data_IF_248565741785
#
_entry.id   IF_248565741785
#
_cell.length_a   1.000
_cell.length_b   1.000
_cell.length_c   1.000
_cell.angle_alpha   90.00
_cell.angle_beta   90.00
_cell.angle_gamma   90.00
#
_symmetry.space_group_name_H-M   'P 1'
#
loop_
_entity.id
_entity.type
_entity.pdbx_description
1 polymer ?
#
# COMPACT_ATOMS: atom_id res chain seq x y z
N UNK A 1 -56.90 50.05 7.57
CA UNK A 1 -55.98 49.46 7.92
C UNK A 1 -55.01 49.11 6.76
N UNK A 2 -53.58 49.78 6.85
CA UNK A 2 -52.47 50.14 6.10
C UNK A 2 -51.63 48.57 5.38
N UNK A 3 -51.19 48.16 4.08
CA UNK A 3 -50.74 47.40 3.54
C UNK A 3 -49.68 47.31 4.25
N UNK A 4 -48.60 48.26 4.86
CA UNK A 4 -47.75 48.52 5.05
C UNK A 4 -47.28 47.88 6.52
N UNK A 5 -48.31 47.49 7.55
CA UNK A 5 -48.02 47.01 8.67
C UNK A 5 -47.86 45.04 8.07
N UNK A 6 -48.36 45.09 7.42
CA UNK A 6 -48.30 43.51 7.13
C UNK A 6 -46.84 43.02 6.25
N UNK A 7 -45.93 44.21 5.92
CA UNK A 7 -45.05 44.08 5.39
C UNK A 7 -43.59 44.12 6.24
N UNK A 8 -44.37 44.78 7.28
CA UNK A 8 -43.00 45.28 8.24
C UNK A 8 -42.74 43.90 9.22
N UNK A 9 -44.36 43.15 9.41
CA UNK A 9 -44.39 41.90 9.98
C UNK A 9 -43.51 40.75 9.01
N UNK A 10 -43.51 41.00 7.92
CA UNK A 10 -42.59 40.30 7.09
C UNK A 10 -41.38 39.85 7.29
N UNK A 11 -40.61 40.97 7.57
CA UNK A 11 -39.45 41.53 7.17
C UNK A 11 -38.87 40.96 8.38
N UNK A 12 -39.88 40.74 10.22
CA UNK A 12 -39.29 40.14 11.34
C UNK A 12 -39.87 38.68 11.47
N UNK A 13 -38.98 37.86 10.61
CA UNK A 13 -39.52 36.52 10.51
C UNK A 13 -37.58 36.42 10.89
N UNK A 14 -37.37 36.52 12.19
CA UNK A 14 -36.02 36.38 13.05
C UNK A 14 -35.51 34.88 12.53
N UNK A 15 -34.07 35.08 12.61
CA UNK A 15 -33.29 34.16 12.30
C UNK A 15 -33.94 32.78 12.71
N UNK A 16 -34.32 32.93 13.61
CA UNK A 16 -34.86 31.67 14.81
C UNK A 16 -35.84 30.62 14.11
N UNK A 17 -37.03 31.23 13.63
CA UNK A 17 -37.55 30.72 12.93
C UNK A 17 -37.42 30.13 11.64
N UNK A 18 -36.59 30.39 10.59
CA UNK A 18 -36.09 29.58 9.78
C UNK A 18 -35.12 28.50 10.55
N UNK A 19 -34.38 28.76 11.27
CA UNK A 19 -33.50 27.57 11.68
C UNK A 19 -34.18 26.39 12.54
N UNK A 20 -35.64 26.92 13.22
CA UNK A 20 -36.69 25.98 13.41
C UNK A 20 -36.91 24.98 12.52
N UNK A 21 -37.26 25.46 11.30
CA UNK A 21 -38.35 25.26 9.83
C UNK A 21 -37.10 24.22 9.30
N UNK A 22 -35.39 24.34 9.77
CA UNK A 22 -34.41 23.66 8.50
C UNK A 22 -34.29 22.70 10.03
N UNK A 23 -34.10 22.67 10.99
CA UNK A 23 -34.52 21.76 12.27
C UNK A 23 -35.37 20.48 11.86
N UNK A 24 -36.77 21.48 11.80
CA UNK A 24 -37.74 20.37 10.87
C UNK A 24 -37.46 19.49 9.85
N UNK A 25 -37.18 20.05 9.08
CA UNK A 25 -36.74 19.30 7.65
C UNK A 25 -35.61 17.90 7.91
N UNK A 26 -34.78 18.65 8.64
CA UNK A 26 -33.39 17.48 9.20
C UNK A 26 -34.05 16.47 9.73
N UNK A 27 -34.85 17.01 11.04
CA UNK A 27 -35.38 15.45 11.60
C UNK A 27 -36.37 14.49 10.44
N UNK A 28 -37.08 15.04 9.86
CA UNK A 28 -37.94 13.93 8.81
C UNK A 28 -36.58 13.69 8.03
N UNK A 29 -35.86 14.03 7.58
CA UNK A 29 -34.64 13.21 6.75
C UNK A 29 -34.10 12.28 7.50
N UNK A 30 -33.59 12.58 8.70
CA UNK A 30 -33.43 11.78 9.47
C UNK A 30 -34.04 10.32 10.86
N UNK A 31 -35.53 10.51 9.83
CA UNK A 31 -36.38 9.15 9.99
C UNK A 31 -36.35 8.35 8.64
N UNK A 32 -34.98 8.31 8.23
CA UNK A 32 -35.03 6.81 7.30
C UNK A 32 -35.20 5.49 7.90
N UNK A 33 -35.96 4.79 7.23
CA UNK A 33 -36.28 3.56 8.33
C UNK A 33 -34.84 2.38 7.73
N UNK A 34 -33.62 2.94 7.47
CA UNK A 34 -32.79 2.08 7.11
C UNK A 34 -31.61 2.79 8.38
N UNK A 35 -32.20 4.01 8.95
CA UNK A 35 -31.45 4.85 9.91
C UNK A 35 -31.60 3.86 11.31
N UNK A 36 -32.97 3.01 11.65
CA UNK A 36 -33.31 2.50 12.56
C UNK A 36 -32.77 1.24 12.54
N UNK A 37 -33.13 0.46 11.12
CA UNK A 37 -32.07 -0.94 11.41
C UNK A 37 -30.36 -0.69 11.64
N UNK A 38 -29.53 0.59 10.72
CA UNK A 38 -28.63 0.68 11.63
C UNK A 38 -28.34 0.89 12.82
N UNK A 39 -28.87 1.63 13.81
CA UNK A 39 -29.57 1.38 15.02
C UNK A 39 -29.47 0.00 15.71
N UNK A 40 -30.46 -0.67 15.49
CA UNK A 40 -31.04 -2.03 16.25
C UNK A 40 -29.44 -2.90 15.67
N UNK A 41 -28.63 -2.89 14.53
CA UNK A 41 -27.62 -3.66 14.06
C UNK A 41 -26.59 -3.46 14.55
N UNK A 42 -26.08 -2.03 15.16
CA UNK A 42 -25.08 -1.79 16.25
C UNK A 42 -25.62 -1.73 17.92
N UNK A 43 -26.62 -1.91 18.39
CA UNK A 43 -27.12 -2.88 19.11
C UNK A 43 -27.44 -4.39 19.37
N UNK A 44 -27.04 -4.63 18.66
CA UNK A 44 -26.94 -6.28 18.52
C UNK A 44 -25.69 -6.81 18.47
N UNK A 45 -24.47 -5.81 17.77
CA UNK A 45 -23.45 -5.95 17.56
C UNK A 45 -22.53 -5.57 19.33
N UNK A 46 -23.09 -4.56 19.58
CA UNK A 46 -22.76 -4.39 20.97
C UNK A 46 -23.05 -5.63 22.69
N UNK A 47 -23.89 -5.92 21.95
CA UNK A 47 -24.32 -7.00 22.79
C UNK A 47 -23.41 -8.22 22.78
N UNK A 48 -23.49 -8.86 21.78
CA UNK A 48 -22.68 -9.88 20.80
C UNK A 48 -20.70 -9.98 21.26
N UNK A 49 -20.39 -8.69 21.43
CA UNK A 49 -19.23 -8.09 21.77
C UNK A 49 -18.91 -8.48 23.11
N UNK A 50 -20.23 -7.95 24.14
CA UNK A 50 -19.80 -7.22 25.29
C UNK A 50 -20.17 -9.61 25.93
N UNK A 51 -20.70 -10.61 25.55
CA UNK A 51 -20.52 -11.37 25.45
C UNK A 51 -19.63 -12.66 24.83
N UNK A 52 -18.33 -11.99 24.10
CA UNK A 52 -17.35 -12.16 23.31
C UNK A 52 -16.28 -11.95 24.77
N UNK A 53 -15.51 -13.11 24.46
CA UNK A 53 -13.92 -13.15 25.82
C UNK A 53 -12.98 -12.32 25.03
N UNK A 54 -12.61 -11.23 25.71
CA UNK A 54 -11.41 -10.25 25.76
C UNK A 54 -10.44 -10.67 25.16
N UNK A 55 -10.51 -10.17 23.37
CA UNK A 55 -9.53 -10.85 23.05
C UNK A 55 -8.47 -9.59 22.74
N UNK A 56 -7.45 -10.26 23.08
CA UNK A 56 -6.30 -9.25 23.97
C UNK A 56 -6.08 -7.87 22.37
N UNK A 57 -5.95 -7.02 22.64
CA UNK A 57 -5.94 -5.51 21.95
C UNK A 57 -4.51 -5.87 21.29
N UNK A 58 -4.73 -5.32 19.92
CA UNK A 58 -3.76 -5.71 18.86
C UNK A 58 -2.96 -4.70 19.60
N UNK A 59 -1.69 -4.56 20.40
CA UNK A 59 -0.65 -2.68 21.06
C UNK A 59 -0.50 -2.32 19.17
N UNK A 60 -0.96 -1.30 19.28
CA UNK A 60 -0.79 -0.33 18.12
C UNK A 60 0.49 0.20 18.82
N UNK A 61 2.04 -0.24 17.95
CA UNK A 61 3.00 0.27 17.99
C UNK A 61 2.82 1.52 17.08
N UNK A 62 2.18 2.45 18.03
CA UNK A 62 2.67 4.10 17.42
C UNK A 62 4.46 4.61 16.99
N UNK A 63 4.93 4.68 15.92
CA UNK A 63 5.80 4.96 15.31
C UNK A 63 6.10 6.15 16.34
N UNK A 64 7.40 5.60 17.40
CA UNK A 64 7.98 6.49 18.35
C UNK A 64 8.53 7.41 17.43
N UNK A 65 8.14 8.72 17.81
CA UNK A 65 8.62 10.12 17.10
C UNK A 65 10.09 10.14 17.04
N UNK A 66 10.81 9.90 15.76
CA UNK A 66 11.86 9.93 16.02
C UNK A 66 12.79 10.95 16.63
N UNK A 67 13.98 10.17 17.51
CA UNK A 67 14.66 10.68 18.30
C UNK A 67 15.43 11.80 17.66
N UNK A 68 15.06 13.58 18.48
CA UNK A 68 15.92 14.60 17.76
C UNK A 68 17.25 14.62 17.93
N UNK A 69 18.09 14.06 16.60
CA UNK A 69 19.51 13.48 16.46
C UNK A 69 19.84 14.60 17.31
N UNK A 70 21.11 14.52 17.76
CA UNK A 70 21.57 15.70 18.77
C UNK A 70 22.63 15.47 17.39
N UNK A 71 23.39 16.79 17.94
CA UNK A 71 24.14 18.12 17.21
C UNK A 71 25.34 17.21 16.78
N UNK A 72 25.72 16.63 17.88
CA UNK A 72 26.84 16.08 18.11
C UNK A 72 27.12 14.28 17.14
N UNK A 73 25.69 14.24 16.91
CA UNK A 73 25.61 12.95 15.82
C UNK A 73 25.89 13.06 14.38
N UNK A 74 26.32 12.44 13.63
CA UNK A 74 27.15 12.60 12.61
C UNK A 74 25.91 11.93 11.57
N UNK A 75 26.10 12.28 10.60
CA UNK A 75 24.89 11.72 9.47
C UNK A 75 25.54 10.20 9.50
N UNK A 76 24.12 9.55 8.97
CA UNK A 76 23.99 8.09 8.49
C UNK A 76 25.54 7.77 7.49
N UNK A 77 26.52 7.53 7.67
CA UNK A 77 27.77 7.03 6.74
C UNK A 77 28.89 7.88 6.71
N UNK A 78 28.93 8.34 7.58
CA UNK A 78 30.32 9.68 8.40
C UNK A 78 31.21 8.71 8.45
N UNK A 79 32.29 8.92 7.33
CA UNK A 79 33.89 7.91 7.39
C UNK A 79 34.21 7.68 8.89
N UNK A 80 34.93 9.65 9.29
CA UNK A 80 35.45 9.59 10.30
C UNK A 80 34.98 9.25 11.93
N UNK A 81 33.62 9.13 12.08
CA UNK A 81 33.22 9.01 13.11
C UNK A 81 32.66 10.24 14.12
N UNK A 82 32.00 9.83 15.05
CA UNK A 82 31.50 11.17 16.03
C UNK A 82 32.41 12.59 15.78
N UNK A 83 33.89 12.05 16.49
CA UNK A 83 34.90 12.84 16.39
C UNK A 83 34.93 13.86 16.02
N UNK A 84 35.84 13.18 14.61
CA UNK A 84 35.75 14.18 13.75
C UNK A 84 34.60 15.16 13.18
N UNK A 85 33.34 14.65 13.16
CA UNK A 85 31.97 15.05 12.45
C UNK A 85 31.80 16.73 13.81
N UNK A 86 32.26 16.36 15.45
CA UNK A 86 32.40 17.51 15.99
C UNK A 86 33.34 18.26 15.65
N UNK A 87 34.70 18.02 15.82
CA UNK A 87 35.87 19.14 15.73
C UNK A 87 35.66 19.55 13.88
N UNK A 88 35.19 19.25 13.12
CA UNK A 88 34.40 19.80 12.14
C UNK A 88 33.25 20.72 12.21
N UNK A 89 32.82 21.00 13.45
CA UNK A 89 32.08 21.41 13.33
C UNK A 89 31.88 22.50 14.41
N UNK A 90 33.34 22.54 14.59
CA UNK A 90 33.99 23.47 15.81
C UNK A 90 32.92 23.44 17.52
N UNK A 91 32.45 22.09 17.37
CA UNK A 91 32.08 21.27 18.74
C UNK A 91 33.59 20.96 19.63
N UNK A 92 33.79 20.84 20.69
CA UNK A 92 34.28 20.46 22.05
C UNK A 92 34.72 19.35 21.81
N UNK A 93 35.26 17.89 21.27
CA UNK A 93 34.84 17.06 21.63
C UNK A 93 34.75 16.46 23.35
N UNK A 94 33.62 15.83 24.08
CA UNK A 94 33.09 15.77 24.79
C UNK A 94 34.19 14.79 25.87
N UNK A 95 35.13 15.99 26.82
CA UNK A 95 36.01 14.95 27.41
C UNK A 95 35.54 14.03 28.91
N UNK A 96 35.84 12.76 28.47
CA UNK A 96 35.77 11.98 29.00
C UNK A 96 34.79 10.37 28.14
N UNK A 97 34.84 10.39 26.97
CA UNK A 97 34.64 9.27 26.26
C UNK A 97 35.93 8.70 25.67
N UNK A 98 36.10 7.19 26.15
CA UNK A 98 37.44 6.71 25.87
C UNK A 98 37.12 6.50 24.15
N UNK A 99 37.77 7.02 23.31
CA UNK A 99 37.63 6.95 21.80
C UNK A 99 37.40 5.15 21.72
N UNK A 100 35.91 4.61 21.54
CA UNK A 100 35.64 3.64 20.90
C UNK A 100 36.75 2.99 19.65
N UNK A 101 36.65 1.87 19.17
CA UNK A 101 38.17 1.67 18.67
C UNK A 101 36.91 1.85 17.02
N UNK A 102 38.00 2.03 16.08
CA UNK A 102 37.49 2.49 14.82
C UNK A 102 36.18 1.67 14.04
N UNK A 103 35.03 2.09 14.45
CA UNK A 103 33.90 1.65 13.89
C UNK A 103 34.18 0.95 12.42
N UNK A 104 34.61 -0.62 12.50
CA UNK A 104 34.21 -1.64 11.22
C UNK A 104 32.73 -0.69 10.57
N UNK A 105 33.20 -0.63 8.97
CA UNK A 105 32.16 0.12 7.99
C UNK A 105 31.06 -0.63 8.55
N UNK A 106 30.26 -0.74 8.88
CA UNK A 106 28.76 -1.48 8.85
C UNK A 106 28.23 -1.54 7.38
N UNK A 107 28.36 -2.57 6.84
CA UNK A 107 27.96 -3.11 5.92
C UNK A 107 26.46 -3.04 5.83
N UNK A 108 25.74 -2.24 5.15
CA UNK A 108 24.53 -1.62 5.33
C UNK A 108 23.58 -3.01 4.81
N UNK A 109 23.01 -3.30 5.85
CA UNK A 109 21.36 -4.45 5.64
C UNK A 109 21.34 -4.55 4.30
N UNK A 110 21.19 -5.28 3.66
CA UNK A 110 20.97 -5.34 2.37
C UNK A 110 19.37 -5.20 2.36
N UNK A 111 18.62 -4.70 2.12
CA UNK A 111 17.56 -4.24 1.81
C UNK A 111 16.41 -5.52 2.19
N UNK A 112 15.96 -5.76 3.07
CA UNK A 112 14.65 -7.10 3.17
C UNK A 112 13.60 -7.22 1.29
N UNK A 113 14.03 -8.81 1.01
CA UNK A 113 13.52 -8.88 0.10
C UNK A 113 11.87 -8.34 0.17
N UNK A 114 10.96 -7.68 -0.83
CA UNK A 114 9.87 -7.28 -1.14
C UNK A 114 8.58 -8.08 -0.64
N UNK A 115 7.90 -7.84 -0.22
CA UNK A 115 6.62 -8.74 0.36
C UNK A 115 6.09 -9.43 -0.80
N UNK A 116 5.30 -10.53 -1.12
CA UNK A 116 4.82 -10.88 -2.08
C UNK A 116 3.76 -10.29 -2.84
N UNK A 117 2.91 -9.93 -1.28
CA UNK A 117 1.65 -8.83 -1.73
C UNK A 117 1.88 -7.75 -2.84
N UNK A 118 3.03 -6.67 -2.02
CA UNK A 118 3.84 -5.61 -2.17
C UNK A 118 4.08 -5.54 -4.17
N UNK A 119 5.06 -6.82 -4.38
CA UNK A 119 5.10 -7.29 -5.91
C UNK A 119 3.68 -7.52 -6.49
N UNK A 120 2.91 -8.43 -6.05
CA UNK A 120 1.42 -8.09 -6.59
C UNK A 120 1.21 -6.78 -7.24
N UNK A 121 0.68 -5.63 -6.04
CA UNK A 121 0.27 -4.73 -6.44
C UNK A 121 1.49 -4.07 -7.18
N UNK A 122 2.65 -4.19 -7.17
CA UNK A 122 3.75 -3.51 -8.52
C UNK A 122 3.53 -3.90 -9.64
N UNK A 123 2.86 -4.88 -9.69
CA UNK A 123 2.84 -5.17 -11.36
C UNK A 123 1.52 -4.05 -12.02
N UNK A 124 0.58 -3.90 -10.55
CA UNK A 124 -0.86 -2.62 -11.23
C UNK A 124 -0.12 -1.59 -11.39
N UNK A 125 0.99 -1.57 -11.22
CA UNK A 125 1.42 0.00 -10.94
C UNK A 125 1.66 0.54 -12.46
N UNK A 126 1.51 2.18 -12.64
CA UNK A 126 1.02 3.01 -13.81
C UNK A 126 2.97 2.65 -14.56
N UNK A 127 3.87 2.86 -13.44
CA UNK A 127 5.06 2.63 -13.77
C UNK A 127 5.77 1.28 -14.60
N UNK A 128 5.97 1.58 -15.65
CA UNK A 128 6.52 0.61 -16.39
C UNK A 128 7.89 -0.26 -15.52
N UNK A 129 8.51 0.36 -15.07
CA UNK A 129 9.79 0.35 -14.09
C UNK A 129 9.15 -0.38 -13.21
N UNK A 130 8.53 -0.42 -12.90
CA UNK A 130 8.21 -0.86 -11.55
C UNK A 130 7.71 -2.33 -11.68
N UNK A 131 6.94 -2.30 -12.85
CA UNK A 131 5.79 -3.80 -13.01
C UNK A 131 7.35 -4.59 -13.86
N UNK A 132 8.17 -4.45 -14.38
CA UNK A 132 9.09 -5.37 -14.28
C UNK A 132 10.00 -5.64 -13.30
N UNK A 133 10.56 -4.54 -12.44
CA UNK A 133 11.11 -4.91 -11.05
C UNK A 133 10.33 -6.21 -10.07
N UNK A 134 9.01 -5.90 -10.62
CA UNK A 134 8.02 -6.95 -9.77
C UNK A 134 8.13 -8.20 -10.44
N UNK A 135 7.85 -8.27 -11.69
CA UNK A 135 8.04 -9.12 -12.70
C UNK A 135 9.97 -10.07 -12.18
N UNK A 136 10.44 -9.04 -12.62
CA UNK A 136 12.35 -9.89 -12.40
C UNK A 136 12.14 -10.59 -10.63
N UNK A 137 11.40 -10.01 -9.93
CA UNK A 137 11.73 -10.23 -8.79
C UNK A 137 10.62 -11.75 -7.83
N UNK A 138 9.81 -11.86 -8.74
CA UNK A 138 8.79 -12.74 -8.85
C UNK A 138 9.56 -13.76 -9.31
N UNK A 139 10.31 -14.12 -10.76
CA UNK A 139 10.57 -14.80 -11.35
C UNK A 139 12.10 -15.06 -10.78
N UNK A 140 12.70 -14.36 -9.82
CA UNK A 140 13.92 -15.12 -8.93
C UNK A 140 13.25 -15.60 -7.91
N UNK A 141 11.89 -15.91 -6.87
CA UNK A 141 11.78 -16.59 -6.56
C UNK A 141 11.21 -18.28 -6.56
N UNK A 142 10.48 -18.21 -7.63
CA UNK A 142 9.68 -19.17 -8.01
C UNK A 142 10.93 -20.44 -9.24
N UNK A 143 11.34 -21.41 -9.00
CA UNK A 143 11.57 -22.29 -9.45
C UNK A 143 11.83 -22.48 -10.99
N UNK A 144 12.80 -22.53 -11.44
CA UNK A 144 12.87 -22.41 -13.35
C UNK A 144 11.87 -23.06 -13.89
N UNK A 145 11.65 -24.31 -13.69
CA UNK A 145 10.41 -25.16 -14.08
C UNK A 145 8.96 -24.63 -14.21
N UNK A 146 9.22 -24.03 -12.99
CA UNK A 146 7.52 -23.22 -12.88
C UNK A 146 7.31 -21.49 -13.26
N UNK A 147 8.47 -21.15 -14.05
CA UNK A 147 8.21 -19.60 -14.77
C UNK A 147 7.40 -19.81 -15.78
N UNK A 148 7.59 -20.57 -16.61
CA UNK A 148 6.63 -20.47 -17.44
C UNK A 148 4.96 -20.43 -17.39
N UNK A 149 4.44 -21.23 -16.70
CA UNK A 149 3.25 -21.22 -16.15
C UNK A 149 2.97 -19.43 -14.81
N UNK A 150 4.06 -18.82 -14.36
CA UNK A 150 4.25 -17.83 -13.59
C UNK A 150 3.98 -17.01 -14.73
N UNK A 151 4.36 -16.71 -15.72
CA UNK A 151 4.59 -16.06 -17.35
C UNK A 151 3.35 -16.00 -18.51
N UNK A 152 2.65 -16.97 -17.65
CA UNK A 152 1.07 -16.91 -18.62
C UNK A 152 0.51 -16.70 -17.44
N UNK A 153 0.35 -16.96 -16.29
CA UNK A 153 -0.64 -16.33 -14.91
C UNK A 153 0.07 -14.71 -15.06
N UNK A 154 1.20 -13.97 -15.56
CA UNK A 154 1.34 -12.74 -15.31
C UNK A 154 0.78 -12.10 -16.86
N UNK A 155 0.65 -12.77 -17.33
CA UNK A 155 -0.21 -12.02 -19.03
C UNK A 155 -1.49 -12.14 -18.85
N UNK A 156 -1.94 -13.12 -18.04
CA UNK A 156 -3.59 -13.74 -18.33
C UNK A 156 -4.31 -12.17 -16.89
N UNK A 157 -3.52 -11.87 -16.24
CA UNK A 157 -3.74 -10.80 -15.57
C UNK A 157 -4.52 -11.07 -14.07
N UNK A 158 -4.19 -12.54 -13.61
CA UNK A 158 -4.81 -13.18 -12.67
C UNK A 158 -4.48 -13.24 -11.65
N UNK A 159 -4.49 -11.91 -11.06
CA UNK A 159 -4.13 -11.64 -9.66
C UNK A 159 -4.51 -11.90 -8.70
N UNK A 160 -5.57 -12.72 -8.53
CA UNK A 160 -6.26 -13.57 -7.53
C UNK A 160 -5.60 -14.94 -7.58
N UNK A 161 -5.13 -15.59 -8.30
CA UNK A 161 -3.91 -16.64 -8.64
C UNK A 161 -2.67 -16.21 -8.10
N UNK A 162 -2.62 -14.90 -8.40
CA UNK A 162 -1.11 -14.59 -7.75
C UNK A 162 -1.24 -14.09 -6.62
N UNK A 163 -2.47 -13.80 -5.51
CA UNK A 163 -2.29 -13.48 -4.46
C UNK A 163 -2.36 -14.71 -3.60
N UNK A 164 -3.59 -15.61 -4.03
CA UNK A 164 -3.09 -17.27 -3.72
C UNK A 164 -2.16 -17.88 -2.96
N UNK A 165 -1.38 -17.87 -4.50
CA UNK A 165 0.11 -18.54 -4.61
C UNK A 165 0.64 -17.74 -3.54
N UNK A 166 1.13 -16.66 -2.73
CA UNK A 166 1.75 -16.03 -1.99
C UNK A 166 0.99 -15.75 -0.73
N UNK A 167 0.12 -16.32 -0.21
CA UNK A 167 -1.15 -16.07 1.00
C UNK A 167 -0.49 -17.00 1.93
N UNK A 168 0.53 -16.35 3.32
CA UNK A 168 1.02 -17.14 3.74
C UNK A 168 2.44 -17.43 3.64
N UNK A 169 2.69 -17.48 2.65
CA UNK A 169 4.06 -18.70 1.89
C UNK A 169 5.18 -17.76 2.40
N UNK A 170 5.97 -18.37 3.02
CA UNK A 170 7.71 -18.35 2.83
C UNK A 170 7.97 -19.05 1.55
N UNK A 171 9.82 -18.70 1.52
CA UNK A 171 10.26 -19.33 0.31
C UNK A 171 10.08 -20.48 -0.21
N UNK A 172 9.96 -21.74 0.82
CA UNK A 172 9.49 -22.90 0.48
C UNK A 172 8.49 -23.22 0.13
N UNK A 173 7.63 -22.96 1.26
CA UNK A 173 6.15 -23.20 0.27
C UNK A 173 5.75 -22.14 -1.13
N UNK A 174 6.09 -21.49 -1.12
CA UNK A 174 5.75 -20.77 -2.01
C UNK A 174 6.55 -21.25 -3.74
N UNK A 175 7.92 -21.94 -3.59
CA UNK A 175 8.19 -22.73 -4.75
C UNK A 175 7.37 -24.09 -4.50
N UNK A 176 6.86 -24.63 -3.61
CA UNK A 176 6.06 -26.03 -3.90
C UNK A 176 5.05 -25.69 -4.42
N UNK A 177 4.05 -24.80 -4.09
CA UNK A 177 2.91 -24.32 -4.47
C UNK A 177 2.93 -23.78 -6.24
N UNK A 178 3.91 -23.10 -6.33
CA UNK A 178 4.03 -23.06 -7.76
C UNK A 178 4.33 -24.11 -8.62
N UNK A 179 5.28 -25.36 -8.51
CA UNK A 179 5.48 -26.19 -8.86
C UNK A 179 3.99 -27.19 -8.83
N UNK A 180 3.24 -27.42 -7.97
CA UNK A 180 2.07 -27.93 -7.56
C UNK A 180 0.79 -27.06 -9.28
N UNK A 181 0.71 -25.68 -8.36
CA UNK A 181 0.14 -25.44 -10.18
C UNK A 181 0.52 -25.00 -11.34
N UNK A 182 1.90 -25.22 -11.45
CA UNK A 182 2.56 -25.55 -12.85
C UNK A 182 2.28 -26.97 -12.96
N UNK A 183 2.61 -27.92 -12.63
CA UNK A 183 1.62 -28.95 -12.89
C UNK A 183 0.32 -29.63 -13.20
N UNK A 184 -0.82 -28.71 -12.48
CA UNK A 184 -2.15 -29.10 -12.79
C UNK A 184 -2.64 -28.04 -13.94
N UNK A 185 -2.11 -26.81 -13.78
CA UNK A 185 -2.98 -25.82 -14.63
C UNK A 185 -1.78 -26.40 -16.16
N UNK A 186 -2.78 -26.44 -17.40
CA UNK A 186 -2.51 -26.56 -18.95
C UNK A 186 -1.06 -25.46 -18.99
N UNK A 187 0.23 -25.77 -19.34
CA UNK A 187 0.79 -25.19 -20.23
C UNK A 187 -0.07 -23.92 -20.87
N UNK A 188 0.12 -22.65 -20.50
CA UNK A 188 -0.25 -21.57 -21.44
C UNK A 188 1.16 -21.95 -22.56
N UNK A 189 0.50 -22.66 -23.47
CA UNK A 189 1.11 -22.51 -24.99
C UNK A 189 1.09 -21.05 -25.84
N UNK A 190 2.60 -20.75 -25.47
CA UNK A 190 3.32 -19.61 -26.76
C UNK A 190 2.44 -19.78 -28.23
N UNK A 191 1.70 -19.75 -28.10
CA UNK A 191 1.17 -18.77 -29.69
C UNK A 191 1.80 -17.61 -30.01
N UNK A 192 2.80 -18.01 -30.15
CA UNK A 192 3.94 -17.13 -30.93
C UNK A 192 4.22 -17.24 -31.90
N UNK A 193 3.05 -17.72 -33.00
CA UNK A 193 3.92 -17.61 -34.16
C UNK A 193 4.68 -16.49 -34.65
N UNK A 194 5.75 -17.31 -35.38
CA UNK A 194 6.84 -16.23 -35.63
C UNK A 194 6.10 -15.67 -36.85
N UNK A 195 5.99 -13.95 -36.79
CA UNK A 195 5.44 -13.46 -38.21
C UNK A 195 6.86 -14.05 -39.21
N UNK A 196 6.78 -14.69 -39.60
CA UNK A 196 7.43 -15.05 -41.11
C UNK A 196 7.16 -13.87 -41.72
N UNK A 197 7.85 -12.54 -41.53
CA UNK A 197 7.96 -11.56 -42.97
C UNK A 197 9.23 -11.85 -44.16
N UNK A 198 8.37 -12.68 -44.75
CA UNK A 198 8.87 -13.08 -45.77
C UNK A 198 8.57 -12.29 -47.16
N UNK A 199 9.06 -11.38 -47.88
CA UNK A 199 9.73 -11.01 -49.06
C UNK A 199 8.02 -9.98 -49.99
N UNK A 200 8.14 -8.79 -49.55
CA UNK A 200 7.93 -7.78 -50.14
C UNK A 200 8.96 -7.69 -51.28
N UNK A 201 8.43 -8.62 -52.52
CA UNK A 201 9.65 -8.02 -53.11
C UNK A 201 9.18 -6.67 -54.82
N UNK A 202 9.98 -5.96 -55.02
CA UNK A 202 9.70 -4.60 -55.61
C UNK A 202 9.71 -5.30 -57.07
N UNK A 203 8.10 -4.79 -57.32
CA UNK A 203 7.71 -4.95 -59.07
C UNK A 203 8.45 -3.82 -59.73
N UNK A 204 9.30 -3.91 -60.64
CA UNK A 204 9.76 -3.64 -61.64
C UNK A 204 9.06 -2.87 -62.99
N UNK A 205 8.68 -2.02 -63.65
CA UNK A 205 8.24 -1.52 -64.17
C UNK A 205 7.53 -1.67 -65.55
N UNK A 206 6.04 -1.31 -65.66
CA UNK A 206 5.85 -1.23 -67.25
C UNK A 206 5.94 -0.22 -67.89
N UNK A 207 6.51 0.13 -69.14
CA UNK A 207 6.66 1.08 -70.23
C UNK A 207 5.65 1.38 -70.64
#
# INVERSE_FOLDING_TARGET
MSKDSAEKKRRRRTCADHMRLELARRRERRSDPAGKVMLQILALLSVVLALAPPVPAPAFDLPRLRPRRSPWDPPAGYPNGREAWARERGLEPEPGRTPLPISTPHVRPTPAPRPWKRLVRDLDSRSEQRREQAREQMLRRVPDEARPWLRGLITSEDRTALRMLGLGADRTTLRDRALVAARVAPTFEDESTPAVEIEAAPVPGRK
#
